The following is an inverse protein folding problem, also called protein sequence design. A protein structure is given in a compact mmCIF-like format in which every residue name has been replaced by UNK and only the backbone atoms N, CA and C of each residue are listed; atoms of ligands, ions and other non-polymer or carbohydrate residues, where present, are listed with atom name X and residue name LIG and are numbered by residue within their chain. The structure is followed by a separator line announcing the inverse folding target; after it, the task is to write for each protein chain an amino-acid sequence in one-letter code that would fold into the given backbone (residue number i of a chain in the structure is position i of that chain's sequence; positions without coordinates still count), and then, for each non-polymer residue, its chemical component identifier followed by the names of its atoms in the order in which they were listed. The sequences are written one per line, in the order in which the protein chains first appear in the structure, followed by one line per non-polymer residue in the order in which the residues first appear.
data_IF_835850726611
#
_entry.id   IF_835850726611
#
_cell.length_a   1.000
_cell.length_b   1.000
_cell.length_c   1.000
_cell.angle_alpha   90.00
_cell.angle_beta   90.00
_cell.angle_gamma   90.00
#
_symmetry.space_group_name_H-M   'P 1'
#
loop_
_entity.id
_entity.type
_entity.pdbx_description
1 polymer ?
#
# COMPACT_ATOMS: atom_id res chain seq x y z
N UNK A 1 30.76 -17.94 6.32
CA UNK A 1 30.41 -18.18 5.11
C UNK A 1 28.56 -17.07 5.22
N UNK A 2 27.88 -16.78 6.09
CA UNK A 2 26.88 -16.28 6.57
C UNK A 2 27.63 -14.58 6.62
N UNK A 3 28.61 -14.05 7.51
CA UNK A 3 29.10 -12.88 7.02
C UNK A 3 29.36 -12.53 5.53
N UNK A 4 29.68 -13.18 4.52
CA UNK A 4 29.55 -12.86 3.29
C UNK A 4 28.23 -12.56 2.44
N UNK A 5 26.93 -13.31 3.18
CA UNK A 5 25.79 -13.28 2.90
C UNK A 5 25.08 -11.84 2.89
N UNK A 6 25.57 -11.19 4.58
CA UNK A 6 25.06 -10.29 4.96
C UNK A 6 26.23 -8.92 4.83
N UNK A 7 27.12 -9.30 4.34
CA UNK A 7 27.84 -8.38 3.84
C UNK A 7 27.88 -8.10 2.25
N UNK A 8 27.34 -9.04 1.56
CA UNK A 8 26.65 -9.71 -0.19
C UNK A 8 25.53 -8.20 -0.28
N UNK A 9 24.63 -8.43 0.68
CA UNK A 9 23.55 -7.82 0.63
C UNK A 9 23.63 -5.84 0.86
N UNK A 10 24.72 -5.68 2.17
CA UNK A 10 24.60 -4.55 2.68
C UNK A 10 25.72 -3.89 1.32
N UNK A 11 26.27 -4.39 0.74
CA UNK A 11 27.27 -4.07 0.20
C UNK A 11 26.68 -3.79 -1.27
N UNK A 12 25.40 -4.49 -1.48
CA UNK A 12 24.75 -3.47 -2.44
C UNK A 12 24.20 -2.69 -2.62
N UNK A 13 23.90 -2.54 -1.20
CA UNK A 13 23.19 -1.37 -0.59
C UNK A 13 24.19 0.10 -0.71
N UNK A 14 25.77 -0.35 -0.49
CA UNK A 14 26.85 0.72 -0.60
C UNK A 14 27.23 0.83 -1.81
N UNK A 15 27.04 0.16 -2.61
CA UNK A 15 27.35 0.08 -4.27
C UNK A 15 26.24 0.96 -4.86
N UNK A 16 25.05 2.31 -4.00
CA UNK A 16 25.17 3.05 -4.53
C UNK A 16 25.65 3.70 -4.29
N UNK A 17 26.96 4.12 -5.30
CA UNK A 17 27.97 5.04 -5.15
C UNK A 17 27.98 6.21 -5.09
N UNK A 18 28.55 6.34 -3.67
CA UNK A 18 27.85 7.68 -2.73
C UNK A 18 29.17 8.46 -2.81
N UNK A 19 30.70 7.99 -3.21
CA UNK A 19 31.97 8.49 -3.46
C UNK A 19 31.71 9.39 -4.81
N UNK A 20 30.61 9.71 -5.68
CA UNK A 20 30.92 10.81 -6.30
C UNK A 20 29.67 12.02 -5.87
N UNK A 21 29.21 11.38 -4.77
CA UNK A 21 28.37 12.88 -4.09
C UNK A 21 29.21 13.51 -3.31
N UNK A 22 29.70 14.76 -3.50
CA UNK A 22 29.96 15.79 -2.99
C UNK A 22 30.07 15.37 -1.28
N UNK A 23 31.49 15.41 -1.04
CA UNK A 23 31.32 15.37 0.65
C UNK A 23 30.38 16.49 1.44
N UNK A 24 30.36 17.41 0.77
CA UNK A 24 29.59 18.57 1.50
C UNK A 24 28.06 18.41 1.57
N UNK A 25 27.40 17.07 1.16
CA UNK A 25 25.79 16.83 1.24
C UNK A 25 25.84 16.16 2.48
N UNK A 26 25.10 17.26 3.35
CA UNK A 26 24.28 17.42 4.41
C UNK A 26 22.73 17.05 4.24
N UNK A 27 22.94 15.89 4.66
CA UNK A 27 21.19 15.42 4.30
C UNK A 27 21.19 15.70 6.29
N UNK A 28 20.58 16.83 6.58
CA UNK A 28 19.85 17.35 7.67
C UNK A 28 20.83 17.31 8.56
N UNK A 29 22.18 17.92 8.44
CA UNK A 29 23.00 18.22 9.45
C UNK A 29 23.52 16.92 10.43
N UNK A 30 23.53 15.41 9.93
CA UNK A 30 24.67 14.83 10.23
C UNK A 30 25.29 13.95 9.33
N UNK A 31 26.73 14.04 9.98
CA UNK A 31 27.83 13.87 8.90
C UNK A 31 27.31 12.00 8.26
N UNK A 32 28.04 11.59 7.37
CA UNK A 32 27.71 9.85 6.48
C UNK A 32 28.66 9.10 7.61
N UNK A 33 29.79 9.68 8.03
CA UNK A 33 30.38 8.93 8.73
C UNK A 33 29.87 8.45 10.19
N UNK A 34 29.07 8.91 11.26
CA UNK A 34 28.10 8.47 12.19
C UNK A 34 27.26 7.54 11.86
N UNK A 35 26.52 7.56 10.62
CA UNK A 35 25.59 7.00 9.95
C UNK A 35 25.89 5.60 9.59
N UNK A 36 27.49 5.42 9.30
CA UNK A 36 28.48 4.18 9.44
C UNK A 36 28.08 3.36 10.70
N UNK A 37 28.63 3.96 11.66
CA UNK A 37 29.32 3.61 12.63
C UNK A 37 27.59 3.04 13.71
N UNK A 38 26.81 3.81 13.51
CA UNK A 38 25.47 3.95 13.80
C UNK A 38 24.56 2.44 13.78
N UNK A 39 24.88 1.93 11.89
CA UNK A 39 24.22 0.45 11.20
C UNK A 39 25.46 -0.19 11.56
N UNK A 40 26.62 -0.27 11.74
CA UNK A 40 27.29 -0.93 12.10
C UNK A 40 26.98 -1.41 13.95
N UNK A 41 26.93 -0.50 14.47
CA UNK A 41 25.98 -1.24 16.31
C UNK A 41 24.43 -1.69 15.91
N UNK A 42 24.06 -1.55 15.20
CA UNK A 42 22.89 -2.23 14.84
C UNK A 42 23.23 -3.77 14.23
N UNK A 43 23.91 -3.76 13.12
CA UNK A 43 24.66 -4.76 12.77
C UNK A 43 24.98 -6.01 14.07
N UNK A 44 25.80 -4.76 14.89
CA UNK A 44 26.66 -5.88 15.86
C UNK A 44 25.63 -6.70 17.08
N UNK A 45 24.70 -5.90 17.12
CA UNK A 45 23.52 -6.46 17.92
C UNK A 45 22.75 -7.67 17.01
N UNK A 46 22.87 -7.03 15.93
CA UNK A 46 22.02 -8.55 14.72
C UNK A 46 23.19 -9.89 14.67
N UNK A 47 24.68 -9.32 14.45
CA UNK A 47 25.41 -10.25 14.64
C UNK A 47 25.62 -10.98 16.00
N UNK A 48 25.37 -10.67 16.96
CA UNK A 48 25.31 -11.07 18.40
C UNK A 48 24.44 -12.48 18.42
N UNK A 49 22.98 -12.47 18.03
CA UNK A 49 21.59 -12.96 17.16
C UNK A 49 22.50 -14.27 16.86
N UNK A 50 22.92 -14.12 16.19
CA UNK A 50 23.10 -15.12 14.78
C UNK A 50 24.82 -15.84 15.25
N UNK A 51 25.55 -14.95 15.91
CA UNK A 51 26.66 -16.25 16.75
C UNK A 51 26.74 -16.73 17.31
N UNK A 52 25.89 -16.92 18.33
CA UNK A 52 25.87 -18.27 19.41
C UNK A 52 25.71 -19.87 18.46
N UNK A 53 25.73 -19.38 17.25
CA UNK A 53 25.81 -21.24 16.71
C UNK A 53 27.13 -21.57 16.20
N UNK A 54 28.26 -20.66 16.51
CA UNK A 54 29.87 -21.21 16.21
C UNK A 54 30.52 -21.29 17.33
N UNK A 55 30.38 -21.46 18.77
CA UNK A 55 31.02 -21.83 19.66
C UNK A 55 31.30 -22.88 20.42
N UNK A 56 29.76 -24.09 19.87
CA UNK A 56 30.01 -25.47 20.62
C UNK A 56 31.20 -26.42 19.82
N UNK A 57 32.48 -25.85 19.76
CA UNK A 57 33.31 -26.94 19.78
C UNK A 57 34.48 -27.15 20.37
N UNK A 58 34.95 -27.43 21.61
CA UNK A 58 36.24 -27.39 22.25
C UNK A 58 36.17 -28.45 22.92
N UNK A 59 36.59 -29.41 22.94
CA UNK A 59 36.67 -30.60 23.72
C UNK A 59 37.30 -30.58 25.23
N UNK A 60 36.58 -31.10 26.22
CA UNK A 60 37.57 -32.01 26.32
C UNK A 60 36.45 -32.54 27.95
N UNK A 61 37.29 -33.45 28.29
CA UNK A 61 36.19 -34.69 29.20
C UNK A 61 35.97 -34.89 30.34
N UNK A 62 35.36 -35.89 31.07
CA UNK A 62 35.00 -36.17 32.57
C UNK A 62 33.69 -35.67 32.79
N UNK A 63 32.59 -36.33 33.59
CA UNK A 63 31.87 -36.08 34.71
C UNK A 63 31.55 -34.34 35.18
N UNK A 64 30.30 -34.46 35.09
CA UNK A 64 29.26 -34.38 36.13
C UNK A 64 27.96 -33.17 35.63
N UNK A 65 27.03 -33.79 36.18
CA UNK A 65 25.89 -33.12 35.89
C UNK A 65 25.07 -31.50 36.09
N UNK A 66 25.16 -31.11 35.27
CA UNK A 66 24.46 -29.72 35.26
C UNK A 66 24.05 -28.65 34.16
N UNK A 67 22.94 -28.34 33.80
CA UNK A 67 22.10 -27.36 33.37
C UNK A 67 22.88 -26.83 31.55
N UNK A 68 22.28 -27.18 30.88
CA UNK A 68 21.84 -25.98 29.26
C UNK A 68 21.32 -26.86 28.44
N UNK A 69 20.02 -26.72 28.42
CA UNK A 69 19.33 -26.94 26.91
C UNK A 69 18.55 -25.81 26.27
N UNK A 70 19.37 -25.08 25.12
CA UNK A 70 18.70 -24.10 24.34
C UNK A 70 18.44 -25.17 22.91
N UNK A 71 17.34 -25.60 23.13
CA UNK A 71 16.84 -26.47 22.55
C UNK A 71 16.42 -25.93 21.15
N UNK A 72 17.09 -26.19 19.60
CA UNK A 72 16.50 -25.71 18.04
C UNK A 72 15.89 -26.70 18.19
N UNK A 73 14.40 -26.24 17.95
CA UNK A 73 13.01 -27.03 17.47
C UNK A 73 13.16 -26.88 15.80
N UNK A 74 13.34 -27.61 15.18
CA UNK A 74 13.18 -28.00 13.62
C UNK A 74 11.18 -28.31 12.97
N UNK A 75 10.46 -27.83 12.96
CA UNK A 75 9.39 -27.70 12.49
C UNK A 75 9.47 -27.70 10.57
N UNK A 76 8.82 -28.93 10.14
CA UNK A 76 8.11 -28.77 8.90
C UNK A 76 7.04 -28.03 8.86
N UNK A 77 6.93 -27.01 7.81
CA UNK A 77 5.66 -26.30 7.19
C UNK A 77 5.65 -25.83 5.88
N UNK A 78 4.67 -26.68 5.31
CA UNK A 78 4.34 -26.73 3.91
C UNK A 78 5.78 -27.33 3.22
N UNK A 79 6.56 -28.42 3.40
CA UNK A 79 7.65 -28.55 3.22
C UNK A 79 8.99 -28.12 2.98
N UNK A 80 8.75 -27.08 4.37
CA UNK A 80 10.31 -26.34 4.20
C UNK A 80 10.50 -26.56 5.74
N UNK A 81 11.73 -27.03 6.11
CA UNK A 81 12.58 -27.32 7.48
C UNK A 81 12.39 -25.89 8.10
N UNK A 82 11.56 -25.22 8.74
CA UNK A 82 12.00 -24.08 9.42
C UNK A 82 12.73 -24.07 11.10
N UNK A 83 13.78 -23.66 11.21
CA UNK A 83 14.12 -23.65 12.72
C UNK A 83 14.04 -22.24 13.61
N UNK A 84 13.34 -22.79 14.79
CA UNK A 84 12.71 -21.95 16.09
C UNK A 84 14.01 -22.01 16.65
N UNK A 85 14.31 -20.44 16.84
CA UNK A 85 14.76 -19.71 17.51
C UNK A 85 14.36 -19.15 18.62
N UNK A 86 14.41 -19.85 19.60
CA UNK A 86 13.89 -19.45 21.32
C UNK A 86 14.49 -18.59 21.84
N UNK A 87 14.15 -17.56 21.55
CA UNK A 87 15.63 -15.83 22.06
C UNK A 87 14.60 -14.79 22.72
N UNK A 88 13.37 -14.84 23.50
CA UNK A 88 12.50 -13.87 23.47
C UNK A 88 13.40 -12.63 23.70
N UNK A 89 14.42 -12.40 24.81
CA UNK A 89 14.68 -11.27 25.52
C UNK A 89 15.48 -10.27 24.19
N UNK A 90 16.11 -11.03 23.58
CA UNK A 90 16.88 -9.90 22.08
C UNK A 90 15.89 -9.88 21.17
N UNK A 91 14.81 -9.98 21.26
CA UNK A 91 13.95 -9.48 20.63
C UNK A 91 13.30 -8.30 21.26
N UNK A 92 13.16 -8.63 22.49
CA UNK A 92 12.78 -7.19 23.91
C UNK A 92 13.71 -5.81 23.13
N UNK A 93 15.22 -6.41 23.49
CA UNK A 93 16.39 -5.51 22.75
C UNK A 93 16.30 -4.36 21.75
N UNK A 94 15.67 -5.45 20.53
CA UNK A 94 15.60 -5.47 19.26
C UNK A 94 14.60 -4.07 19.19
N UNK A 95 13.54 -4.75 19.71
CA UNK A 95 12.22 -3.44 19.82
C UNK A 95 12.50 -2.67 20.43
N UNK A 96 12.95 -2.20 21.57
CA UNK A 96 13.00 -1.07 22.28
C UNK A 96 14.15 -0.21 21.70
N UNK A 97 15.37 -1.23 21.28
CA UNK A 97 16.36 -0.04 20.32
C UNK A 97 15.90 0.82 19.23
N UNK A 98 14.99 -0.27 18.56
CA UNK A 98 14.35 0.58 17.43
C UNK A 98 13.16 1.67 17.74
N UNK A 99 12.35 1.17 18.60
CA UNK A 99 11.57 2.13 19.42
C UNK A 99 12.12 3.54 19.71
N UNK A 100 13.36 3.44 20.53
CA UNK A 100 13.92 4.97 20.79
C UNK A 100 14.57 5.21 19.80
N UNK A 101 15.06 5.01 19.05
CA UNK A 101 16.07 5.27 18.07
C UNK A 101 14.62 6.16 17.27
N UNK A 102 13.55 5.41 16.36
CA UNK A 102 12.69 6.34 15.82
C UNK A 102 12.37 7.73 16.69
N UNK A 103 12.19 7.49 18.01
CA UNK A 103 11.75 8.55 18.60
C UNK A 103 12.57 9.42 18.78
N UNK A 104 13.77 10.00 18.71
CA UNK A 104 14.91 10.73 18.43
C UNK A 104 14.47 11.44 16.87
N UNK A 105 13.88 10.71 16.21
CA UNK A 105 13.59 12.09 15.13
C UNK A 105 12.19 12.24 15.14
N UNK A 106 11.85 13.35 14.55
CA UNK A 106 10.45 14.12 14.36
C UNK A 106 9.58 13.28 13.45
N UNK A 107 8.31 13.43 13.78
CA UNK A 107 7.07 12.18 13.08
C UNK A 107 7.78 13.08 11.47
N UNK A 108 7.57 11.38 10.40
CA UNK A 108 7.67 11.42 8.92
C UNK A 108 9.05 11.87 8.19
N UNK A 109 9.88 12.51 9.07
CA UNK A 109 10.91 12.78 8.70
C UNK A 109 12.18 11.12 8.35
N UNK A 110 12.73 11.05 7.43
CA UNK A 110 12.92 9.74 6.31
C UNK A 110 13.77 8.83 7.27
N UNK A 111 14.85 9.19 8.83
CA UNK A 111 15.31 8.19 9.86
C UNK A 111 14.03 7.62 10.61
N UNK A 112 13.20 8.70 10.84
CA UNK A 112 11.25 7.96 11.94
C UNK A 112 11.27 7.29 10.82
N UNK A 113 10.47 7.37 9.78
CA UNK A 113 10.13 6.14 8.69
C UNK A 113 11.32 4.78 8.50
N UNK A 114 12.30 5.36 8.52
CA UNK A 114 13.01 4.09 8.21
C UNK A 114 13.43 3.22 9.48
N UNK A 115 13.45 3.70 10.75
CA UNK A 115 13.35 2.82 11.91
C UNK A 115 11.82 1.82 12.34
N UNK A 116 11.07 2.83 11.67
CA UNK A 116 9.42 2.18 11.60
C UNK A 116 9.64 1.21 10.70
N UNK A 117 10.14 1.31 9.36
CA UNK A 117 9.76 0.44 8.41
C UNK A 117 10.98 -0.83 8.54
N UNK A 118 11.96 -0.62 9.49
CA UNK A 118 13.00 -2.10 9.47
C UNK A 118 12.25 -2.42 10.70
N UNK A 119 11.48 -2.17 12.15
CA UNK A 119 11.07 -3.13 12.67
C UNK A 119 9.83 -3.43 12.58
N UNK A 120 8.86 -3.36 11.39
CA UNK A 120 7.61 -3.79 10.61
C UNK A 120 8.34 -5.39 9.70
N UNK A 121 9.44 -5.01 8.90
CA UNK A 121 10.23 -5.60 7.93
C UNK A 121 10.63 -7.03 8.88
N UNK A 122 11.22 -7.00 10.58
CA UNK A 122 11.31 -7.83 10.83
C UNK A 122 10.25 -8.97 10.99
N UNK A 123 8.76 -9.06 10.85
CA UNK A 123 7.52 -9.66 11.16
C UNK A 123 7.44 -10.39 9.71
N UNK A 124 8.13 -9.50 8.85
CA UNK A 124 7.77 -9.89 7.09
C UNK A 124 8.97 -11.30 7.25
N UNK A 125 10.36 -10.67 7.36
CA UNK A 125 11.13 -12.04 7.50
C UNK A 125 10.63 -13.20 8.18
N UNK A 126 10.12 -12.76 9.24
CA UNK A 126 9.14 -14.33 9.94
C UNK A 126 8.80 -15.27 9.42
N UNK A 127 7.82 -14.59 8.41
CA UNK A 127 7.19 -15.51 7.14
C UNK A 127 7.66 -15.49 6.33
N UNK A 128 8.75 -15.12 5.91
CA UNK A 128 9.93 -14.94 4.07
C UNK A 128 9.75 -16.47 3.66
N UNK A 129 9.36 -16.80 2.93
CA UNK A 129 9.73 -17.92 2.01
C UNK A 129 8.28 -19.12 1.61
N UNK A 130 7.71 -18.93 3.10
CA UNK A 130 6.73 -19.91 3.48
C UNK A 130 5.54 -20.23 2.20
N UNK A 131 5.34 -19.17 1.13
CA UNK A 131 4.32 -19.72 0.27
C UNK A 131 4.90 -19.40 -0.76
N UNK A 132 6.12 -19.97 -1.07
CA UNK A 132 6.90 -20.30 -2.35
C UNK A 132 6.68 -18.76 -3.41
N UNK A 133 6.66 -17.60 -3.32
CA UNK A 133 6.08 -16.52 -3.77
C UNK A 133 7.83 -16.77 -4.69
N UNK A 134 7.28 -16.13 -6.21
CA UNK A 134 8.48 -15.82 -6.79
C UNK A 134 8.79 -14.19 -6.58
N UNK A 135 10.05 -13.81 -6.98
CA UNK A 135 10.51 -12.37 -7.15
C UNK A 135 11.28 -11.81 -8.70
N UNK A 136 11.15 -11.34 -8.74
CA UNK A 136 12.74 -11.42 -10.07
C UNK A 136 13.67 -10.81 -9.05
N UNK A 137 14.79 -11.76 -9.79
CA UNK A 137 16.16 -11.10 -9.72
C UNK A 137 16.69 -11.04 -11.01
N UNK A 138 17.70 -9.60 -10.62
CA UNK A 138 18.25 -8.69 -11.75
C UNK A 138 19.10 -9.18 -12.09
N UNK A 139 19.66 -10.53 -11.18
CA UNK A 139 21.49 -10.72 -11.52
C UNK A 139 20.86 -12.06 -12.54
N UNK A 140 19.72 -13.09 -12.08
CA UNK A 140 19.66 -14.22 -13.04
C UNK A 140 18.58 -13.32 -14.12
N UNK A 141 18.03 -12.12 -14.16
CA UNK A 141 17.31 -11.68 -15.16
C UNK A 141 15.54 -12.94 -15.13
N UNK A 142 15.55 -13.58 -13.95
CA UNK A 142 14.61 -14.20 -14.15
C UNK A 142 13.91 -14.30 -12.80
N UNK A 143 12.64 -14.90 -12.18
CA UNK A 143 11.68 -15.27 -11.26
C UNK A 143 12.36 -16.03 -10.66
N UNK A 144 12.93 -16.03 -9.23
CA UNK A 144 13.19 -16.95 -8.39
C UNK A 144 12.22 -17.00 -7.31
N UNK A 145 12.37 -18.02 -6.48
CA UNK A 145 11.65 -18.37 -5.37
C UNK A 145 12.30 -17.87 -4.22
N UNK A 146 11.62 -17.11 -3.62
CA UNK A 146 12.14 -16.59 -2.35
C UNK A 146 12.54 -17.61 -1.22
N UNK A 147 13.60 -17.44 -0.65
CA UNK A 147 14.39 -18.42 -0.25
C UNK A 147 13.74 -18.05 1.36
N UNK A 148 13.36 -19.22 2.12
CA UNK A 148 13.88 -18.66 3.80
C UNK A 148 15.20 -18.03 3.94
N UNK A 149 14.99 -17.14 5.10
CA UNK A 149 16.06 -16.20 5.84
C UNK A 149 16.45 -16.64 7.21
N UNK A 150 17.71 -15.90 7.72
CA UNK A 150 17.64 -16.64 8.94
C UNK A 150 16.91 -16.36 9.95
N UNK A 151 15.94 -15.01 9.71
CA UNK A 151 14.70 -15.02 10.86
C UNK A 151 13.60 -15.64 10.66
N UNK A 152 13.64 -16.66 9.81
CA UNK A 152 12.20 -17.65 9.69
C UNK A 152 11.77 -18.17 10.98
N UNK A 153 10.65 -17.35 11.24
CA UNK A 153 10.34 -18.28 12.73
C UNK A 153 8.06 -18.09 12.28
N UNK A 154 7.82 -19.14 11.99
CA UNK A 154 6.13 -19.33 11.36
C UNK A 154 5.61 -18.81 12.66
N UNK A 155 5.66 -19.60 13.85
CA UNK A 155 5.65 -19.41 15.19
C UNK A 155 5.20 -18.18 15.50
N UNK A 156 6.10 -17.26 15.64
CA UNK A 156 6.25 -16.14 15.96
C UNK A 156 5.51 -14.95 15.38
N UNK A 157 5.66 -15.30 13.98
CA UNK A 157 4.96 -15.09 13.08
C UNK A 157 3.73 -14.83 12.90
N UNK A 158 3.19 -15.82 13.00
CA UNK A 158 1.58 -16.45 13.55
C UNK A 158 1.08 -15.94 14.81
N UNK A 159 2.00 -15.69 15.45
CA UNK A 159 1.45 -15.16 17.33
C UNK A 159 1.62 -14.49 17.39
N UNK A 160 2.39 -13.34 16.69
CA UNK A 160 2.18 -11.40 16.54
C UNK A 160 1.25 -11.32 15.63
N UNK A 161 0.99 -11.53 14.84
CA UNK A 161 -0.41 -10.96 14.04
C UNK A 161 -1.94 -11.82 14.78
N UNK A 162 -1.86 -13.10 15.52
CA UNK A 162 -2.61 -13.36 15.95
C UNK A 162 -3.02 -12.76 16.96
N UNK A 163 -2.18 -12.37 17.98
CA UNK A 163 -2.22 -11.45 19.33
C UNK A 163 -2.87 -10.39 18.70
N UNK A 164 -2.26 -9.27 18.25
CA UNK A 164 -3.02 -8.30 17.43
C UNK A 164 -4.29 -8.31 17.07
N UNK A 165 -4.72 -9.44 16.49
CA UNK A 165 -6.11 -9.31 16.06
C UNK A 165 -7.09 -9.82 17.17
N UNK A 166 -6.60 -10.67 18.24
CA UNK A 166 -7.12 -10.42 19.59
C UNK A 166 -7.46 -9.83 20.20
N UNK A 167 -6.41 -8.47 20.15
CA UNK A 167 -6.55 -7.22 21.28
C UNK A 167 -7.20 -6.43 20.37
N UNK A 168 -7.30 -6.56 19.55
CA UNK A 168 -8.23 -5.42 18.33
C UNK A 168 -9.63 -5.73 18.64
N UNK A 169 -10.02 -7.34 18.48
CA UNK A 169 -11.61 -7.77 19.01
C UNK A 169 -11.88 -7.81 19.95
N UNK A 170 -11.57 -7.69 21.35
CA UNK A 170 -12.07 -6.99 22.22
C UNK A 170 -12.52 -6.23 22.38
N UNK A 171 -11.41 -5.09 21.90
CA UNK A 171 -11.76 -3.67 21.66
C UNK A 171 -12.96 -3.02 21.08
N UNK A 172 -12.86 -3.71 19.64
CA UNK A 172 -14.11 -3.89 18.96
C UNK A 172 -15.53 -4.39 19.52
N UNK A 173 -15.18 -5.41 20.86
CA UNK A 173 -16.29 -6.06 21.40
C UNK A 173 -16.73 -5.23 22.68
N UNK A 174 -16.19 -4.22 22.70
CA UNK A 174 -15.90 -3.54 23.89
C UNK A 174 -16.84 -2.40 23.40
N UNK A 175 -16.60 -1.83 21.98
CA UNK A 175 -16.52 -0.55 21.75
C UNK A 175 -18.00 -0.68 21.46
N UNK A 176 -19.02 -2.37 21.02
CA UNK A 176 -20.02 -2.68 20.40
C UNK A 176 -20.64 -3.13 22.26
N UNK A 177 -20.02 -3.36 22.98
CA UNK A 177 -20.95 -3.17 24.14
C UNK A 177 -21.30 -2.02 24.99
N UNK A 178 -20.64 -1.25 24.56
CA UNK A 178 -20.90 0.95 24.90
C UNK A 178 -22.04 1.28 23.75
N UNK A 179 -22.47 0.18 23.10
CA UNK A 179 -23.71 0.81 22.00
C UNK A 179 -23.08 1.49 20.94
N UNK A 180 -21.31 1.46 21.21
CA UNK A 180 -20.83 2.17 19.41
C UNK A 180 -20.63 1.18 17.97
N UNK A 181 -21.12 1.76 17.31
CA UNK A 181 -20.49 0.50 15.95
C UNK A 181 -19.21 1.10 15.35
N UNK A 182 -18.75 -0.31 14.66
CA UNK A 182 -17.27 -0.27 13.56
C UNK A 182 -17.86 0.15 12.38
N UNK A 183 -17.16 0.78 11.84
CA UNK A 183 -17.49 1.39 10.52
C UNK A 183 -16.74 0.29 9.68
N UNK A 184 -15.14 0.18 10.31
CA UNK A 184 -14.42 -0.38 9.32
C UNK A 184 -12.79 -0.61 9.85
N UNK A 185 -12.08 -1.44 10.07
CA UNK A 185 -11.11 -1.99 10.64
C UNK A 185 -10.13 -2.99 9.59
N UNK A 186 -8.75 -2.10 9.80
CA UNK A 186 -7.57 -2.77 8.97
C UNK A 186 -5.97 -2.98 10.27
N UNK A 187 -6.09 -4.11 10.30
CA UNK A 187 -4.74 -4.50 10.32
C UNK A 187 -4.62 -4.16 12.46
N UNK A 188 -4.38 -3.12 12.90
CA UNK A 188 -4.19 -2.15 14.24
C UNK A 188 -4.91 -1.20 14.57
N UNK A 189 -5.98 -0.69 13.05
CA UNK A 189 -6.89 0.33 13.50
C UNK A 189 -8.26 0.41 12.80
N UNK A 190 -9.16 0.98 13.69
CA UNK A 190 -10.63 0.54 13.52
C UNK A 190 -11.26 2.94 13.32
N UNK A 191 -12.55 2.47 12.48
CA UNK A 191 -13.30 3.58 12.65
C UNK A 191 -14.52 3.70 13.12
N UNK A 192 -14.81 3.97 14.27
CA UNK A 192 -16.27 4.14 14.64
C UNK A 192 -16.50 5.47 14.84
N UNK A 193 -18.26 5.46 14.97
CA UNK A 193 -19.23 6.41 15.82
C UNK A 193 -18.66 6.57 16.93
N UNK A 194 -17.99 6.43 17.74
CA UNK A 194 -18.00 6.06 19.33
C UNK A 194 -16.86 7.07 19.97
N UNK A 195 -17.70 8.17 20.68
CA UNK A 195 -16.70 9.23 21.32
C UNK A 195 -15.87 8.77 22.08
N UNK A 196 -14.93 9.89 22.70
CA UNK A 196 -14.08 9.01 23.79
C UNK A 196 -13.18 7.76 24.14
N UNK A 197 -13.22 7.26 22.92
CA UNK A 197 -12.04 6.36 22.05
C UNK A 197 -10.75 5.78 23.22
N UNK A 198 -10.07 7.17 23.55
CA UNK A 198 -8.72 7.59 24.04
C UNK A 198 -9.07 7.13 25.48
N UNK A 199 -10.15 7.22 26.29
CA UNK A 199 -10.76 7.28 27.37
C UNK A 199 -11.26 6.01 27.65
N UNK A 200 -10.96 4.73 26.95
CA UNK A 200 -11.86 3.73 26.95
C UNK A 200 -11.26 2.37 27.95
N UNK A 201 -12.25 2.59 28.86
CA UNK A 201 -11.69 1.51 29.88
C UNK A 201 -11.48 0.20 29.24
N UNK A 202 -10.51 -0.43 29.22
CA UNK A 202 -10.01 -1.89 29.14
C UNK A 202 -9.68 -2.67 30.67
N UNK A 203 -10.34 -2.12 31.49
CA UNK A 203 -10.18 -2.85 32.96
C UNK A 203 -11.62 -3.82 32.97
N UNK A 204 -12.24 -4.23 32.06
CA UNK A 204 -13.60 -4.96 32.19
C UNK A 204 -13.26 -5.97 31.61
N UNK A 205 -14.34 -7.02 32.16
CA UNK A 205 -13.89 -8.78 31.80
C UNK A 205 -14.27 -8.78 30.05
N UNK A 206 -13.45 -9.55 29.59
CA UNK A 206 -12.96 -10.09 28.31
C UNK A 206 -12.38 -8.71 27.59
N UNK A 207 -11.22 -8.32 27.91
CA UNK A 207 -9.86 -7.17 27.77
C UNK A 207 -8.89 -7.52 27.78
N UNK A 208 -8.57 -9.01 28.44
CA UNK A 208 -7.02 -9.60 29.10
C UNK A 208 -6.00 -9.62 27.79
N UNK A 209 -6.17 -9.33 26.19
CA UNK A 209 -5.04 -9.26 25.35
C UNK A 209 -4.43 -8.07 25.56
N UNK A 210 -5.54 -6.86 25.70
CA UNK A 210 -5.54 -5.53 25.76
C UNK A 210 -4.56 -4.85 26.82
N UNK A 211 -4.91 -5.46 27.97
CA UNK A 211 -4.21 -5.41 29.08
C UNK A 211 -2.93 -6.05 28.86
N UNK A 212 -2.67 -6.88 28.62
CA UNK A 212 -1.29 -7.44 28.45
C UNK A 212 -0.57 -6.78 27.39
N UNK A 213 -1.24 -6.37 26.29
CA UNK A 213 -0.74 -5.48 25.02
C UNK A 213 -0.21 -3.76 26.35
N UNK A 214 -0.85 -3.23 26.66
CA UNK A 214 -0.53 -2.15 27.93
C UNK A 214 0.41 -2.18 28.60
N UNK A 215 0.48 -3.32 29.65
CA UNK A 215 1.68 -3.53 30.43
C UNK A 215 2.86 -3.47 29.29
N UNK A 216 2.94 -4.40 28.31
CA UNK A 216 3.98 -4.81 27.30
C UNK A 216 4.27 -3.24 27.13
N UNK A 217 3.68 -2.53 26.45
CA UNK A 217 4.28 -1.41 26.09
C UNK A 217 4.51 -0.54 27.05
N UNK A 218 4.12 -0.72 28.19
CA UNK A 218 4.39 -0.32 29.29
C UNK A 218 5.82 -0.29 29.77
N UNK A 219 6.28 -1.83 29.96
CA UNK A 219 7.30 -2.23 30.43
C UNK A 219 8.87 -1.77 29.24
N UNK A 220 8.59 -2.05 27.76
CA UNK A 220 9.15 -1.58 26.83
C UNK A 220 9.46 -0.08 26.66
N UNK A 221 8.65 1.06 26.89
CA UNK A 221 8.62 2.17 27.00
C UNK A 221 8.81 3.72 28.09
N UNK A 222 8.71 2.36 29.46
CA UNK A 222 8.91 3.06 30.92
C UNK A 222 7.79 4.47 30.88
N UNK A 223 6.27 4.46 30.18
CA UNK A 223 5.72 5.63 29.97
C UNK A 223 4.05 4.79 29.97
N UNK A 224 3.21 5.42 30.63
CA UNK A 224 1.99 5.34 30.64
C UNK A 224 1.06 5.89 29.41
N UNK A 225 1.22 5.33 27.99
CA UNK A 225 0.45 5.53 27.12
C UNK A 225 -1.26 5.22 27.32
N UNK A 226 -2.31 5.71 26.70
CA UNK A 226 -3.13 5.60 26.05
C UNK A 226 -2.82 4.37 25.18
N UNK A 227 -3.71 3.52 24.98
CA UNK A 227 -4.11 2.40 24.56
C UNK A 227 -4.38 2.49 22.70
N UNK A 228 -5.19 3.28 22.47
CA UNK A 228 -5.83 3.91 21.48
C UNK A 228 -5.33 5.43 20.91
N UNK A 229 -4.93 5.70 20.06
CA UNK A 229 -4.07 6.89 19.39
C UNK A 229 -5.49 7.61 18.47
N UNK A 230 -6.04 8.31 18.55
CA UNK A 230 -6.88 9.03 18.23
C UNK A 230 -6.38 10.10 16.65
N UNK A 231 -6.21 9.25 15.20
CA UNK A 231 -5.65 10.21 14.36
C UNK A 231 -6.49 10.98 13.57
N UNK A 232 -7.74 11.06 13.78
CA UNK A 232 -9.19 11.77 13.53
C UNK A 232 -10.10 11.95 13.57
N UNK A 233 -10.89 13.05 13.84
CA UNK A 233 -12.26 13.07 14.40
C UNK A 233 -13.04 13.78 13.29
N UNK A 234 -14.17 13.10 12.74
CA UNK A 234 -14.46 13.68 11.41
C UNK A 234 -16.03 13.67 12.29
N UNK A 235 -16.14 15.02 11.76
CA UNK A 235 -17.59 15.56 12.19
C UNK A 235 -18.92 16.05 11.20
N UNK A 236 -18.84 15.50 9.78
CA UNK A 236 -19.47 15.76 9.19
C UNK A 236 -20.07 13.82 8.36
N UNK A 237 -19.05 13.25 8.42
CA UNK A 237 -19.40 12.27 8.13
C UNK A 237 -18.32 11.38 7.33
N UNK A 238 -18.62 9.55 7.14
CA UNK A 238 -17.50 9.13 6.64
C UNK A 238 -17.96 8.49 5.38
N UNK A 239 -17.43 8.33 4.29
CA UNK A 239 -17.71 7.06 3.50
C UNK A 239 -16.74 6.43 3.21
N UNK A 240 -17.46 4.84 3.26
CA UNK A 240 -16.43 3.50 3.19
C UNK A 240 -17.36 2.61 2.18
N UNK A 241 -16.13 2.12 1.12
CA UNK A 241 -16.38 1.53 0.34
C UNK A 241 -15.37 -0.20 0.50
N UNK A 242 -15.63 -0.98 -0.29
CA UNK A 242 -15.16 -2.15 -0.49
C UNK A 242 -13.51 -1.91 -0.97
N UNK A 243 -12.79 -3.05 -0.41
CA UNK A 243 -11.31 -2.81 -0.16
C UNK A 243 -10.63 -1.71 0.62
N UNK A 244 -11.41 -1.71 1.61
CA UNK A 244 -10.26 -0.90 2.23
C UNK A 244 -10.94 0.94 2.37
N UNK A 245 -11.41 1.12 1.10
CA UNK A 245 -11.78 2.31 1.27
C UNK A 245 -12.73 3.30 1.69
N UNK A 246 -11.92 4.45 2.65
CA UNK A 246 -12.32 5.56 3.69
C UNK A 246 -12.33 6.65 3.26
N UNK A 247 -13.03 7.38 2.85
CA UNK A 247 -12.92 9.33 3.04
C UNK A 247 -13.97 9.95 4.00
N UNK A 248 -13.17 10.50 4.78
CA UNK A 248 -13.86 11.42 5.46
C UNK A 248 -14.64 12.62 5.14
N UNK A 249 -15.44 13.44 5.32
CA UNK A 249 -16.02 14.84 4.15
C UNK A 249 -15.25 15.81 4.82
N UNK A 250 -14.85 16.06 6.37
CA UNK A 250 -14.40 17.41 6.05
C UNK A 250 -13.05 17.38 6.78
N UNK A 251 -12.28 16.15 7.09
CA UNK A 251 -11.10 15.89 7.82
C UNK A 251 -10.06 15.20 6.44
N UNK A 252 -8.98 14.51 7.06
CA UNK A 252 -7.89 13.83 6.50
C UNK A 252 -8.03 12.77 5.97
N UNK A 253 -9.12 12.11 6.74
CA UNK A 253 -9.53 10.82 7.02
C UNK A 253 -9.45 10.51 5.42
N UNK A 254 -8.31 9.32 4.70
CA UNK A 254 -8.38 9.08 3.32
C UNK A 254 -7.40 8.06 3.46
N UNK A 255 -7.58 7.39 2.62
CA UNK A 255 -7.45 5.46 2.32
C UNK A 255 -8.26 5.14 0.74
N UNK A 256 -7.55 5.30 0.13
CA UNK A 256 -8.64 5.48 -1.52
C UNK A 256 -7.96 4.03 -2.26
N UNK A 257 -7.68 3.34 -1.57
CA UNK A 257 -7.38 1.48 -2.55
C UNK A 257 -7.07 2.14 -3.57
N UNK A 258 -5.68 2.54 -3.48
CA UNK A 258 -4.67 2.74 -4.71
C UNK A 258 -5.05 3.76 -5.59
N UNK A 259 -6.07 4.61 -5.55
CA UNK A 259 -6.53 5.59 -6.36
C UNK A 259 -5.32 6.71 -5.50
N UNK A 260 -5.24 7.51 -6.93
CA UNK A 260 -4.25 8.64 -6.60
C UNK A 260 -4.32 10.10 -6.54
N UNK A 261 -5.11 10.87 -5.64
CA UNK A 261 -6.09 11.77 -5.93
C UNK A 261 -5.17 12.72 -6.26
N UNK A 262 -5.71 13.82 -7.07
CA UNK A 262 -4.78 14.82 -7.77
C UNK A 262 -6.29 16.09 -7.34
N UNK A 263 -7.05 15.88 -6.76
CA UNK A 263 -8.53 17.21 -7.22
C UNK A 263 -8.36 17.01 -5.36
N UNK A 264 -9.17 18.66 -5.18
CA UNK A 264 -9.30 19.09 -3.91
C UNK A 264 -10.09 18.01 -3.05
N UNK A 265 -10.30 18.36 -1.85
CA UNK A 265 -11.59 17.51 -0.92
C UNK A 265 -12.44 17.68 -1.30
N UNK A 266 -13.47 18.57 -1.61
CA UNK A 266 -14.50 18.56 -2.14
C UNK A 266 -15.18 17.97 -3.71
N UNK A 267 -14.04 18.47 -4.15
CA UNK A 267 -14.62 17.68 -6.00
C UNK A 267 -14.04 16.23 -5.70
N UNK A 268 -13.11 15.67 -4.55
CA UNK A 268 -13.04 14.19 -4.78
C UNK A 268 -14.41 13.55 -3.77
N UNK A 269 -14.77 14.71 -2.56
CA UNK A 269 -15.91 13.73 -1.76
C UNK A 269 -17.52 13.54 -3.18
N UNK A 270 -17.21 14.79 -4.31
CA UNK A 270 -18.46 14.81 -5.14
C UNK A 270 -18.04 13.65 -5.97
N UNK A 271 -16.74 13.46 -6.74
CA UNK A 271 -16.60 12.04 -7.47
C UNK A 271 -16.99 11.44 -7.23
N UNK A 272 -16.62 10.59 -5.67
CA UNK A 272 -16.69 9.75 -5.25
C UNK A 272 -18.30 9.17 -4.95
N UNK A 273 -18.98 10.40 -4.35
CA UNK A 273 -20.85 10.37 -4.54
C UNK A 273 -21.26 9.92 -5.74
N UNK A 274 -20.82 10.96 -6.38
CA UNK A 274 -21.06 10.68 -8.33
C UNK A 274 -21.13 8.97 -8.46
N UNK A 275 -19.70 8.34 -8.34
CA UNK A 275 -19.66 7.21 -8.74
C UNK A 275 -20.55 6.08 -7.74
N UNK A 276 -20.49 6.61 -6.56
CA UNK A 276 -21.42 5.86 -5.73
C UNK A 276 -22.92 5.20 -6.33
N UNK A 277 -23.19 6.85 -6.50
CA UNK A 277 -24.40 6.57 -6.95
C UNK A 277 -24.73 6.39 -8.78
N UNK A 278 -23.67 5.82 -9.58
CA UNK A 278 -24.02 5.59 -10.79
C UNK A 278 -23.33 3.68 -10.46
N UNK A 279 -22.46 3.80 -12.22
CA UNK A 279 -22.29 2.09 -12.37
C UNK A 279 -21.37 1.99 -10.99
N UNK A 280 -20.82 2.67 -10.30
CA UNK A 280 -19.81 2.34 -9.04
C UNK A 280 -18.37 1.77 -9.40
N UNK A 281 -18.22 2.12 -10.64
CA UNK A 281 -16.78 2.37 -11.11
C UNK A 281 -16.03 3.44 -11.45
N UNK A 282 -14.75 3.91 -10.98
CA UNK A 282 -13.77 4.88 -10.91
C UNK A 282 -12.52 4.55 -11.97
N UNK A 283 -12.76 5.26 -12.68
CA UNK A 283 -11.43 4.77 -13.51
C UNK A 283 -10.66 5.81 -13.15
N UNK A 284 -9.30 6.02 -13.48
CA UNK A 284 -7.95 6.64 -13.42
C UNK A 284 -6.94 6.61 -13.64
N UNK A 285 -5.98 7.08 -13.65
CA UNK A 285 -4.33 7.34 -14.34
C UNK A 285 -3.83 7.13 -12.92
N UNK A 286 -2.96 5.95 -13.01
CA UNK A 286 -2.44 5.35 -11.59
C UNK A 286 -0.61 6.32 -12.05
N UNK A 287 0.31 7.14 -12.07
CA UNK A 287 1.11 6.82 -11.68
C UNK A 287 2.44 5.78 -10.93
N UNK A 288 3.48 5.10 -11.45
CA UNK A 288 4.49 4.26 -10.75
C UNK A 288 5.57 4.23 -11.71
N UNK A 289 6.51 3.58 -10.77
CA UNK A 289 8.02 3.95 -11.77
C UNK A 289 7.84 2.59 -12.47
N UNK A 290 8.53 2.29 -13.45
CA UNK A 290 9.04 0.79 -13.96
C UNK A 290 9.22 0.23 -13.48
N UNK A 291 8.78 -1.35 -13.51
CA UNK A 291 9.59 -2.33 -12.29
C UNK A 291 10.83 -2.62 -13.58
N UNK A 292 11.58 -3.40 -11.66
CA UNK A 292 12.88 -3.57 -12.19
C UNK A 292 13.09 -4.50 -13.61
N UNK A 293 11.99 -5.80 -13.25
CA UNK A 293 12.20 -6.80 -14.43
C UNK A 293 11.63 -5.85 -15.73
N UNK A 294 11.10 -4.54 -15.94
CA UNK A 294 10.73 -4.31 -16.96
C UNK A 294 11.64 -3.64 -17.67
N UNK A 295 12.47 -2.98 -16.94
CA UNK A 295 13.92 -2.22 -17.13
C UNK A 295 15.22 -2.83 -17.59
N UNK A 296 14.69 -4.43 -17.02
CA UNK A 296 16.04 -5.44 -17.00
C UNK A 296 15.91 -5.79 -18.90
N UNK A 297 14.22 -5.91 -19.08
CA UNK A 297 13.64 -6.35 -20.16
C UNK A 297 13.91 -5.67 -21.85
N UNK A 298 13.38 -4.53 -21.33
CA UNK A 298 13.39 -3.22 -22.29
C UNK A 298 14.83 -2.30 -22.25
N UNK A 299 15.45 -2.66 -21.34
CA UNK A 299 16.74 -1.33 -20.99
C UNK A 299 16.05 -0.13 -20.80
N UNK A 300 16.62 0.90 -20.63
CA UNK A 300 17.09 2.08 -20.20
C UNK A 300 16.97 2.45 -18.73
N UNK A 301 15.88 3.47 -17.99
CA UNK A 301 16.18 3.75 -17.12
C UNK A 301 15.36 4.47 -15.93
N UNK A 302 15.11 4.13 -14.25
CA UNK A 302 13.54 4.15 -14.07
C UNK A 302 13.04 5.36 -14.25
N UNK A 303 12.31 5.04 -15.31
CA UNK A 303 11.44 6.46 -15.74
C UNK A 303 9.84 6.03 -14.99
N UNK A 304 9.03 7.11 -15.06
CA UNK A 304 7.86 6.89 -14.83
C UNK A 304 6.97 6.39 -15.91
N UNK A 305 5.87 5.20 -15.42
CA UNK A 305 4.81 4.71 -15.75
C UNK A 305 3.51 5.11 -15.26
N UNK A 306 2.76 5.48 -16.53
CA UNK A 306 1.24 6.04 -16.28
C UNK A 306 0.43 4.74 -17.06
N UNK A 307 -0.68 4.02 -16.50
CA UNK A 307 -1.50 3.33 -16.48
C UNK A 307 -2.97 3.55 -15.98
N UNK A 308 -4.09 3.27 -17.20
CA UNK A 308 -5.28 3.74 -16.93
C UNK A 308 -5.69 2.26 -16.09
N UNK A 309 -6.59 2.38 -14.71
CA UNK A 309 -6.69 1.61 -14.03
C UNK A 309 -8.16 2.00 -13.50
N UNK A 310 -9.00 0.99 -13.38
CA UNK A 310 -10.36 0.95 -13.00
C UNK A 310 -10.81 0.43 -12.07
N UNK A 311 -11.09 1.36 -10.70
CA UNK A 311 -11.74 0.70 -8.85
C UNK A 311 -13.18 0.18 -9.30
N UNK A 312 -13.23 -0.39 -8.88
CA UNK A 312 -15.26 -1.19 -8.63
C UNK A 312 -15.19 -0.62 -6.94
N UNK A 313 -16.75 0.17 -6.46
CA UNK A 313 -17.00 0.15 -5.45
C UNK A 313 -17.91 -0.74 -4.88
N UNK A 314 -18.13 -1.49 -6.12
CA UNK A 314 -19.86 -2.80 -5.80
C UNK A 314 -18.98 -3.50 -4.33
N UNK A 315 -20.72 -3.57 -4.25
CA UNK A 315 -20.34 -4.18 -2.29
C UNK A 315 -20.18 -5.66 -3.14
N UNK A 316 -18.82 -5.90 -2.14
CA UNK A 316 -18.49 -7.60 -1.94
C UNK A 316 -18.84 -8.82 -1.87
N UNK A 317 -20.49 -8.43 -0.66
CA UNK A 317 -21.07 -9.65 -0.82
C UNK A 317 -20.55 -10.62 0.08
N UNK A 318 -19.52 -10.32 0.99
CA UNK A 318 -19.08 -11.20 1.94
C UNK A 318 -19.78 -10.66 3.47
N UNK A 319 -21.06 -9.98 3.23
CA UNK A 319 -21.20 -9.67 4.71
C UNK A 319 -23.38 -9.55 4.02
N UNK A 320 -24.04 -10.27 4.85
CA UNK A 320 -25.20 -9.90 4.85
C UNK A 320 -25.70 -8.66 5.01
N UNK A 321 -26.51 -7.65 4.09
CA UNK A 321 -27.06 -6.73 4.05
C UNK A 321 -28.59 -7.01 5.29
N UNK A 322 -28.68 -6.46 5.91
CA UNK A 322 -29.81 -6.15 7.00
C UNK A 322 -31.31 -5.68 5.94
N UNK A 323 -31.06 -4.34 5.96
CA UNK A 323 -31.86 -3.92 5.20
C UNK A 323 -31.18 -2.71 4.57
N UNK A 324 -31.76 -2.50 3.18
CA UNK A 324 -32.14 -1.24 2.42
C UNK A 324 -32.48 -0.12 3.64
N UNK A 325 -31.86 0.64 4.44
CA UNK A 325 -32.87 1.93 4.85
C UNK A 325 -33.21 2.16 3.07
N UNK A 326 -34.51 1.97 3.10
CA UNK A 326 -35.46 2.37 1.95
C UNK A 326 -35.69 4.10 2.00
N UNK A 327 -34.88 4.86 2.08
CA UNK A 327 -34.83 6.44 2.87
C UNK A 327 -33.32 6.98 2.33
N UNK A 328 -32.53 5.81 2.42
CA UNK A 328 -30.80 6.76 1.77
C UNK A 328 -30.18 5.46 1.17
N UNK A 329 -30.45 5.86 -0.45
CA UNK A 329 -29.48 4.11 -1.22
C UNK A 329 -27.96 4.58 -1.00
N UNK A 330 -27.10 4.96 -0.15
CA UNK A 330 -25.83 4.98 -0.08
C UNK A 330 -25.49 4.08 1.06
N UNK A 331 -26.06 3.70 2.25
CA UNK A 331 -25.79 3.05 3.00
C UNK A 331 -26.13 1.29 3.32
N UNK A 332 -25.73 0.61 3.28
CA UNK A 332 -26.24 -0.91 3.93
C UNK A 332 -25.41 -1.14 5.20
N UNK A 333 -26.81 -1.58 6.00
CA UNK A 333 -26.16 -2.21 7.43
C UNK A 333 -25.83 -3.69 7.14
N UNK A 334 -25.09 -4.13 7.10
CA UNK A 334 -24.98 -5.73 7.35
C UNK A 334 -24.07 -6.38 8.36
N UNK A 335 -24.77 -7.55 8.68
CA UNK A 335 -24.24 -8.70 9.77
C UNK A 335 -23.53 -9.83 9.06
N UNK A 336 -22.46 -10.20 9.64
CA UNK A 336 -21.76 -11.84 9.39
C UNK A 336 -22.92 -12.84 8.71
N UNK A 337 -22.54 -13.09 7.74
CA UNK A 337 -23.56 -14.84 7.16
C UNK A 337 -23.07 -15.76 8.47
N UNK A 338 -24.89 -16.41 8.60
CA UNK A 338 -24.58 -17.53 9.56
C UNK A 338 -23.34 -18.26 9.33
N UNK A 339 -23.46 -18.50 8.04
CA UNK A 339 -21.69 -19.67 8.24
C UNK A 339 -20.95 -19.21 6.91
N UNK A 340 -20.08 -19.76 6.46
CA UNK A 340 -19.01 -19.46 5.27
C UNK A 340 -19.93 -19.77 4.06
N UNK A 341 -20.83 -21.11 4.49
CA UNK A 341 -21.27 -21.76 3.04
C UNK A 341 -22.25 -20.63 2.41
N UNK A 342 -23.28 -19.63 3.29
CA UNK A 342 -23.96 -18.84 3.05
C UNK A 342 -22.89 -17.52 2.36
N UNK A 343 -21.98 -17.54 2.74
CA UNK A 343 -20.85 -16.42 2.06
C UNK A 343 -20.78 -16.70 0.85
N UNK A 344 -20.25 -17.98 0.79
CA UNK A 344 -19.36 -18.44 -0.79
C UNK A 344 -20.74 -18.50 -1.74
N UNK A 345 -22.07 -18.67 -1.20
CA UNK A 345 -22.91 -18.72 -2.36
C UNK A 345 -23.27 -17.52 -2.66
N UNK A 346 -23.36 -16.60 -1.87
CA UNK A 346 -23.60 -15.16 -1.79
C UNK A 346 -22.78 -14.59 -2.95
N UNK A 347 -21.62 -14.71 -2.44
CA UNK A 347 -20.65 -13.84 -3.34
C UNK A 347 -20.91 -15.23 -4.80
N UNK A 348 -20.89 -16.03 -5.10
CA UNK A 348 -20.63 -16.16 -6.09
C UNK A 348 -21.78 -16.15 -6.72
N UNK A 349 -23.25 -16.36 -6.20
CA UNK A 349 -24.38 -14.90 -7.01
C UNK A 349 -24.09 -13.51 -7.21
N UNK A 350 -23.89 -12.87 -6.58
CA UNK A 350 -22.97 -11.62 -6.87
C UNK A 350 -22.14 -11.78 -8.43
N UNK A 351 -21.47 -13.01 -8.15
CA UNK A 351 -20.20 -12.71 -10.17
C UNK A 351 -21.68 -12.95 -11.01
N UNK A 352 -22.34 -13.89 -10.22
CA UNK A 352 -23.83 -14.12 -11.99
C UNK A 352 -24.15 -13.01 -12.49
N UNK A 353 -23.68 -12.69 -14.00
CA UNK A 353 -24.12 -11.60 -14.54
C UNK A 353 -22.95 -10.26 -14.79
N UNK A 354 -21.31 -10.76 -14.08
CA UNK A 354 -20.51 -9.84 -13.90
C UNK A 354 -19.22 -11.27 -15.14
N UNK A 355 -20.26 -12.09 -15.04
CA UNK A 355 -19.58 -13.15 -16.39
C UNK A 355 -19.77 -12.69 -17.88
N UNK A 356 -19.79 -11.56 -18.12
CA UNK A 356 -19.81 -10.77 -19.36
C UNK A 356 -18.62 -11.14 -20.08
N UNK A 357 -18.92 -12.73 -20.67
CA UNK A 357 -17.75 -12.78 -21.79
C UNK A 357 -16.57 -12.55 -22.10
N UNK A 358 -15.72 -13.17 -21.22
CA UNK A 358 -14.54 -12.74 -20.76
C UNK A 358 -13.56 -13.74 -21.65
N UNK A 359 -14.65 -14.99 -22.18
CA UNK A 359 -13.93 -16.39 -23.10
C UNK A 359 -13.01 -16.22 -24.36
N UNK A 360 -13.42 -14.69 -25.09
CA UNK A 360 -12.95 -14.34 -26.57
C UNK A 360 -12.35 -13.38 -26.47
N UNK A 361 -11.83 -12.81 -25.51
CA UNK A 361 -10.93 -11.67 -25.46
C UNK A 361 -9.85 -11.82 -24.63
N UNK A 362 -8.86 -12.24 -24.86
CA UNK A 362 -7.62 -12.13 -23.99
C UNK A 362 -7.07 -10.57 -24.49
N UNK A 363 -7.37 -10.12 -22.99
CA UNK A 363 -7.06 -8.90 -22.53
C UNK A 363 -5.36 -9.11 -22.85
N UNK A 364 -4.94 -8.78 -23.82
CA UNK A 364 -3.41 -8.53 -23.46
C UNK A 364 -3.42 -7.37 -23.74
N UNK A 365 -3.68 -6.75 -22.26
CA UNK A 365 -3.55 -5.07 -21.91
C UNK A 365 -1.89 -5.75 -22.01
N UNK A 366 -1.44 -5.14 -22.72
CA UNK A 366 -0.27 -4.22 -23.00
C UNK A 366 -0.18 -3.12 -22.63
N UNK A 367 -0.03 -2.91 -21.29
CA UNK A 367 0.01 -1.28 -20.72
C UNK A 367 1.24 -1.37 -21.12
N UNK A 368 1.79 -1.29 -22.40
CA UNK A 368 3.25 -0.39 -22.68
C UNK A 368 3.01 1.06 -22.29
N UNK A 369 4.10 1.34 -20.98
CA UNK A 369 4.31 2.98 -20.63
C UNK A 369 4.09 3.54 -21.84
N UNK A 370 3.23 4.50 -22.02
CA UNK A 370 2.78 4.83 -23.14
C UNK A 370 3.37 6.40 -22.73
N UNK A 371 4.61 6.93 -23.27
CA UNK A 371 4.91 8.57 -23.19
C UNK A 371 3.78 9.76 -22.55
N UNK A 372 4.58 10.39 -21.99
CA UNK A 372 2.94 11.60 -21.55
C UNK A 372 2.83 12.29 -22.52
N UNK A 373 3.57 12.08 -23.91
CA UNK A 373 2.55 12.72 -24.80
C UNK A 373 1.88 11.54 -25.72
N UNK A 374 1.67 10.19 -25.27
CA UNK A 374 0.60 9.87 -25.80
C UNK A 374 -0.28 9.54 -24.63
N UNK A 375 0.02 9.74 -23.27
CA UNK A 375 -1.42 9.83 -22.38
C UNK A 375 -1.84 11.31 -22.62
N UNK A 376 -1.21 12.56 -23.01
CA UNK A 376 -2.23 14.23 -23.76
C UNK A 376 -3.18 13.70 -24.70
N UNK A 377 -2.31 12.78 -25.90
CA UNK A 377 -3.34 12.32 -27.07
C UNK A 377 -4.39 11.41 -26.74
N UNK A 378 -4.37 10.49 -25.98
CA UNK A 378 -5.31 10.04 -25.34
C UNK A 378 -6.59 10.76 -24.60
N UNK A 379 -5.88 11.85 -23.83
CA UNK A 379 -6.97 13.06 -23.16
C UNK A 379 -7.81 13.81 -23.98
N UNK A 380 -6.66 14.36 -25.16
CA UNK A 380 -7.52 15.46 -26.16
C UNK A 380 -8.19 14.77 -26.85
N UNK A 381 -7.98 13.47 -27.50
CA UNK A 381 -8.82 12.71 -28.25
C UNK A 381 -10.19 12.63 -27.80
N UNK A 382 -10.48 11.78 -25.89
CA UNK A 382 -11.57 11.76 -25.26
C UNK A 382 -12.49 12.89 -24.91
N UNK A 383 -11.46 14.02 -24.28
CA UNK A 383 -12.05 15.41 -24.01
C UNK A 383 -13.12 15.89 -25.21
N UNK A 384 -12.48 15.84 -26.69
CA UNK A 384 -13.26 15.92 -27.73
C UNK A 384 -14.13 15.28 -28.32
N UNK A 385 -14.04 13.84 -27.82
CA UNK A 385 -15.55 13.25 -27.93
C UNK A 385 -16.66 13.41 -27.34
N UNK A 386 -16.39 13.36 -25.73
CA UNK A 386 -17.38 13.23 -24.51
C UNK A 386 -17.47 14.57 -24.11
N UNK A 387 -16.45 15.54 -24.14
CA UNK A 387 -16.52 16.93 -23.36
C UNK A 387 -16.42 18.09 -24.61
N UNK A 388 -17.08 18.06 -25.79
CA UNK A 388 -16.56 18.72 -27.09
C UNK A 388 -16.61 20.39 -26.54
N UNK A 389 -17.72 21.07 -25.55
CA UNK A 389 -18.10 22.07 -24.60
C UNK A 389 -17.05 22.67 -24.21
N UNK A 390 -15.89 21.79 -24.21
CA UNK A 390 -14.80 22.45 -23.54
C UNK A 390 -13.88 22.87 -24.30
N UNK A 391 -13.66 22.73 -25.49
CA UNK A 391 -13.00 23.55 -26.91
C UNK A 391 -14.79 24.96 -27.60
N UNK A 392 -15.88 24.69 -26.89
CA UNK A 392 -16.12 25.85 -27.48
C UNK A 392 -17.23 24.84 -28.71
N UNK A 393 -17.08 23.46 -28.82
CA UNK A 393 -17.38 23.04 -29.85
C UNK A 393 -19.03 22.68 -29.64
N UNK A 394 -19.66 22.22 -31.03
CA UNK A 394 -21.02 21.64 -30.14
C UNK A 394 -20.92 19.97 -31.06
N UNK A 395 -21.08 19.03 -30.33
CA UNK A 395 -20.94 17.78 -30.18
C UNK A 395 -21.58 17.00 -31.68
N UNK A 396 -22.71 17.42 -32.47
CA UNK A 396 -22.79 17.72 -33.89
C UNK A 396 -21.70 17.76 -34.73
N UNK A 397 -20.60 18.13 -34.45
CA UNK A 397 -19.88 18.83 -35.16
C UNK A 397 -18.20 18.35 -35.17
N UNK A 398 -18.28 17.45 -33.89
CA UNK A 398 -17.52 16.39 -33.68
C UNK A 398 -16.73 15.34 -34.43
N UNK A 399 -16.14 15.58 -35.37
CA UNK A 399 -15.76 14.54 -36.42
C UNK A 399 -14.50 13.72 -36.03
N UNK A 400 -14.23 12.59 -37.07
CA UNK A 400 -13.49 12.22 -36.41
C UNK A 400 -11.86 12.62 -37.42
N UNK A 401 -12.10 13.26 -38.40
CA UNK A 401 -11.23 14.33 -39.57
C UNK A 401 -10.84 15.53 -38.60
N UNK A 402 -11.99 16.16 -38.05
CA UNK A 402 -11.63 17.27 -37.39
C UNK A 402 -10.84 17.48 -36.00
N UNK A 403 -11.03 15.87 -35.16
CA UNK A 403 -10.08 15.25 -34.27
C UNK A 403 -8.63 14.98 -34.73
N UNK A 404 -8.46 14.49 -35.65
CA UNK A 404 -7.32 14.46 -36.55
C UNK A 404 -6.57 15.76 -36.73
N UNK A 405 -7.26 16.49 -37.52
CA UNK A 405 -6.64 17.80 -38.14
C UNK A 405 -6.02 18.20 -36.71
N UNK A 406 -6.83 18.82 -36.03
CA UNK A 406 -6.54 19.69 -34.51
C UNK A 406 -5.44 18.86 -33.87
N UNK A 407 -5.59 17.76 -33.59
CA UNK A 407 -4.05 17.12 -33.33
C UNK A 407 -2.69 17.29 -34.02
N UNK A 408 -3.12 16.80 -35.25
CA UNK A 408 -1.59 16.84 -36.28
C UNK A 408 -1.22 18.42 -36.14
N UNK A 409 -2.10 19.44 -36.14
CA UNK A 409 -2.10 20.98 -36.28
C UNK A 409 -0.60 21.20 -35.23
N UNK A 410 -1.58 20.56 -33.63
CA UNK A 410 -0.66 20.48 -32.33
C UNK A 410 0.25 20.03 -32.04
N UNK A 411 0.70 18.82 -33.40
CA UNK A 411 2.11 18.28 -33.76
C UNK A 411 1.99 17.13 -33.31
N UNK A 412 1.22 16.25 -32.81
CA UNK A 412 0.68 14.85 -32.09
C UNK A 412 -0.01 14.13 -33.20
N UNK A 413 0.57 13.61 -33.93
CA UNK A 413 0.42 12.21 -35.01
C UNK A 413 -0.89 11.51 -34.67
N UNK A 414 -1.96 11.54 -35.05
CA UNK A 414 -2.88 10.91 -34.47
C UNK A 414 -4.07 9.97 -36.15
N UNK A 415 -3.70 9.01 -36.25
CA UNK A 415 -4.51 8.15 -37.02
C UNK A 415 -5.94 8.11 -36.64
N UNK A 416 -7.15 8.09 -37.85
CA UNK A 416 -8.41 8.16 -37.72
C UNK A 416 -8.53 6.62 -36.94
N UNK A 417 -7.93 5.29 -37.00
CA UNK A 417 -8.32 4.18 -36.35
C UNK A 417 -8.18 4.49 -35.15
N UNK A 418 -6.83 5.17 -34.62
CA UNK A 418 -7.06 5.85 -33.47
C UNK A 418 -7.95 6.09 -32.44
N UNK A 419 -8.58 6.78 -33.20
CA UNK A 419 -10.33 7.55 -32.72
C UNK A 419 -11.31 6.58 -32.16
N UNK A 420 -11.23 5.92 -32.75
CA UNK A 420 -11.76 4.70 -32.94
C UNK A 420 -11.90 3.61 -31.27
N UNK A 421 -10.59 3.42 -31.45
CA UNK A 421 -10.52 2.67 -30.03
C UNK A 421 -10.18 3.62 -28.77
N UNK A 422 -10.48 4.80 -28.77
CA UNK A 422 -11.24 5.71 -27.74
C UNK A 422 -12.32 6.46 -27.28
N UNK A 423 -13.29 5.68 -28.14
CA UNK A 423 -14.63 6.32 -28.13
C UNK A 423 -15.50 5.96 -27.46
N UNK A 424 -14.97 4.28 -26.41
CA UNK A 424 -16.19 3.42 -25.07
C UNK A 424 -14.75 4.21 -24.04
N UNK A 425 -13.69 4.90 -24.18
CA UNK A 425 -13.25 5.66 -22.80
C UNK A 425 -13.41 6.71 -21.90
N UNK A 426 -13.43 6.73 -21.10
CA UNK A 426 -14.30 7.96 -20.45
C UNK A 426 -12.71 9.15 -20.43
N UNK A 427 -13.37 9.86 -20.72
CA UNK A 427 -12.07 11.03 -20.77
C UNK A 427 -11.32 11.56 -18.79
N UNK A 428 -10.28 11.21 -18.26
CA UNK A 428 -9.73 11.64 -17.53
C UNK A 428 -9.69 13.04 -16.92
N UNK A 429 -9.79 13.64 -16.68
CA UNK A 429 -9.15 15.20 -16.35
C UNK A 429 -8.31 15.11 -14.99
N UNK A 430 -7.55 15.63 -14.96
CA UNK A 430 -6.38 16.68 -14.51
C UNK A 430 -5.12 15.13 -14.21
N UNK A 431 -4.81 14.46 -15.52
CA UNK A 431 -4.44 13.14 -15.18
C UNK A 431 -2.47 13.33 -15.86
N UNK A 432 -2.39 14.63 -17.01
CA UNK A 432 -1.18 14.77 -17.83
C UNK A 432 -0.61 14.90 -16.62
N UNK A 433 0.76 14.93 -16.62
CA UNK A 433 2.16 15.43 -16.39
C UNK A 433 2.55 16.81 -16.82
N UNK A 434 3.10 17.88 -16.64
CA UNK A 434 3.33 18.46 -16.70
C UNK A 434 4.63 19.23 -17.82
N UNK A 435 4.82 18.62 -18.19
CA UNK A 435 6.41 18.97 -18.92
C UNK A 435 6.17 19.80 -20.03
N UNK A 436 7.83 20.48 -20.17
CA UNK A 436 7.88 21.53 -21.35
C UNK A 436 7.13 21.41 -22.67
N UNK A 437 7.22 20.16 -23.45
CA UNK A 437 6.58 19.71 -24.88
C UNK A 437 5.12 19.89 -24.34
N UNK A 438 4.12 19.15 -23.01
CA UNK A 438 2.78 19.22 -22.88
C UNK A 438 2.77 20.16 -23.03
N UNK A 439 2.84 21.29 -22.22
CA UNK A 439 2.91 22.90 -21.82
C UNK A 439 2.89 23.41 -23.31
N UNK A 440 4.09 23.07 -24.47
CA UNK A 440 3.64 23.66 -25.84
C UNK A 440 2.33 23.37 -26.82
N UNK A 441 2.42 22.50 -26.58
CA UNK A 441 1.18 21.36 -27.26
C UNK A 441 -0.49 21.89 -27.19
N UNK A 442 -0.04 22.21 -25.64
CA UNK A 442 -1.86 22.38 -24.71
C UNK A 442 -1.74 24.16 -24.88
N UNK A 443 -0.74 24.83 -25.34
CA UNK A 443 -0.97 25.90 -25.37
C UNK A 443 -1.16 26.59 -26.65
N UNK A 444 -0.86 25.54 -28.23
CA UNK A 444 -0.95 25.79 -29.61
C UNK A 444 -2.56 25.59 -29.91
N UNK A 445 -3.07 24.57 -28.84
CA UNK A 445 -4.36 24.36 -28.94
C UNK A 445 -5.20 25.18 -28.23
N UNK A 446 -4.75 26.47 -27.50
CA UNK A 446 -5.72 26.95 -26.63
C UNK A 446 -5.28 28.24 -27.77
N UNK A 447 -4.55 28.54 -28.03
CA UNK A 447 -4.53 29.65 -29.51
C UNK A 447 -5.54 29.12 -31.04
N UNK A 448 -5.98 27.67 -30.77
CA UNK A 448 -6.70 27.58 -32.25
C UNK A 448 -8.45 27.64 -31.27
N UNK A 449 -8.33 27.08 -30.12
CA UNK A 449 -9.48 27.51 -28.89
C UNK A 449 -9.35 27.64 -28.14
N UNK A 450 -9.53 28.89 -27.93
CA UNK A 450 -9.49 30.00 -26.88
C UNK A 450 -10.75 29.76 -25.73
N UNK A 451 -11.66 29.06 -25.75
CA UNK A 451 -12.09 28.74 -24.61
C UNK A 451 -11.99 27.47 -23.82
N UNK A 452 -10.90 26.18 -24.66
CA UNK A 452 -10.45 25.88 -23.75
C UNK A 452 -8.91 25.78 -23.23
N UNK A 453 -9.34 25.57 -21.98
CA UNK A 453 -8.61 25.70 -20.39
C UNK A 453 -7.49 24.90 -20.30
N UNK A 454 -6.38 25.09 -20.66
CA UNK A 454 -5.34 23.89 -20.42
C UNK A 454 -5.20 22.99 -18.72
N UNK A 455 -5.38 23.89 -18.26
CA UNK A 455 -5.79 23.39 -16.24
C UNK A 455 -6.43 22.03 -16.30
N UNK A 456 -7.71 21.84 -17.39
CA UNK A 456 -8.41 20.49 -17.06
C UNK A 456 -7.27 19.64 -17.35
N UNK A 457 -6.41 19.77 -18.38
CA UNK A 457 -5.77 18.19 -18.48
C UNK A 457 -4.32 18.20 -17.43
N UNK A 458 -4.04 18.91 -16.85
CA UNK A 458 -2.53 18.65 -16.07
C UNK A 458 -3.18 17.96 -14.77
N UNK A 459 -2.03 17.56 -14.48
CA UNK A 459 -2.05 16.25 -12.89
C UNK A 459 -1.31 17.87 -12.09
N UNK A 460 -2.92 18.40 -11.32
CA UNK A 460 -1.69 18.81 -9.84
C UNK A 460 -1.29 18.25 -8.85
#
# INVERSE_FOLDING_TARGET
MYKSVFQSELTSYKQLDITEMNPELVVNNVPLTQLSTELESVQHSIDAVSNVNELSSINTSEKSINNKSSNELSIELKGKECKVIDNLSRFFDVVETLTRRRSEYPKKTYYNVLYKFIANAGIGQMARGLNQKTSFDTKSGTNIVTSAGPLINPLYGGWITSFIRTVLAEIMNNVHNQGGRIISCTTDGFISDMSGLDSMNIDGPNCEFARMYKEARFNLLQKEEALLEIKYVEKEGVISWSTRGQLGLSTKLRAMTGYQVTESQDKLVQKILGVMNGDKHLSFVQFSLRSARDIFQKGGTVTPLLQERVFNMKFDNRRQIISNVLEQPLFYSSKPHVDVAMSLISRKLASLGTARFNVFFPSNNSSEGKSYVQLLKRMLVRAMLHKPELFGLDSSKVTRTLIVEVLNNCGIKCLPNYISKQTHHEFLPNTVPRTVHVVEVLNKLREEYPMFNPDIMYRN
#
